data_IF_515533420105
#
_entry.id   IF_515533420105
#
_cell.length_a   1.000
_cell.length_b   1.000
_cell.length_c   1.000
_cell.angle_alpha   90.00
_cell.angle_beta   90.00
_cell.angle_gamma   90.00
#
_symmetry.space_group_name_H-M   'P 1'
#
loop_
_entity.id
_entity.type
_entity.pdbx_description
1 polymer ?
#
# COMPACT_ATOMS: atom_id res chain seq x y z
N UNK A 1 -27.51 20.02 -4.24
CA UNK A 1 -26.78 20.37 -5.27
C UNK A 1 -26.13 19.28 -5.95
N UNK A 2 -25.95 18.21 -6.64
CA UNK A 2 -24.87 17.32 -7.21
C UNK A 2 -23.31 18.51 -7.61
N UNK A 3 -22.46 18.15 -7.06
CA UNK A 3 -21.20 18.98 -7.43
C UNK A 3 -20.67 18.45 -8.54
N UNK A 4 -20.43 19.38 -9.47
CA UNK A 4 -19.72 18.78 -10.49
C UNK A 4 -18.39 17.86 -9.84
N UNK A 5 -18.50 16.61 -10.77
CA UNK A 5 -17.01 15.83 -10.60
C UNK A 5 -16.27 16.18 -11.59
N UNK A 6 -15.20 16.08 -10.66
CA UNK A 6 -14.33 16.86 -12.07
C UNK A 6 -13.53 15.26 -13.15
N UNK A 7 -12.56 15.30 -13.49
CA UNK A 7 -12.40 14.52 -14.13
C UNK A 7 -11.55 13.49 -13.04
N UNK A 8 -10.86 14.09 -12.51
CA UNK A 8 -10.30 13.35 -11.34
C UNK A 8 -10.63 12.79 -10.65
N UNK A 9 -11.90 13.33 -9.92
CA UNK A 9 -12.76 12.19 -9.48
C UNK A 9 -13.53 10.96 -10.42
N UNK A 10 -13.83 11.00 -11.50
CA UNK A 10 -14.51 10.14 -12.23
C UNK A 10 -13.20 9.04 -12.21
N UNK A 11 -11.67 9.40 -12.83
CA UNK A 11 -10.64 8.77 -12.49
C UNK A 11 -10.29 8.11 -11.47
N UNK A 12 -10.59 8.68 -10.36
CA UNK A 12 -10.15 8.24 -8.82
C UNK A 12 -11.76 6.90 -8.70
N UNK A 13 -12.75 7.00 -9.40
CA UNK A 13 -14.33 5.87 -9.17
C UNK A 13 -13.87 4.78 -9.35
N UNK A 14 -12.84 4.49 -10.14
CA UNK A 14 -12.62 3.25 -10.85
C UNK A 14 -11.51 2.00 -9.54
N UNK A 15 -11.48 3.14 -8.65
CA UNK A 15 -10.37 2.26 -7.60
C UNK A 15 -11.42 2.52 -6.02
N UNK A 16 -12.57 2.19 -6.42
CA UNK A 16 -13.52 1.74 -5.31
C UNK A 16 -13.80 0.67 -5.95
N UNK A 17 -13.82 -0.30 -7.08
CA UNK A 17 -14.31 -2.01 -7.13
C UNK A 17 -13.32 -2.52 -6.50
N UNK A 18 -13.82 -3.83 -6.24
CA UNK A 18 -13.18 -4.93 -6.22
C UNK A 18 -11.80 -5.39 -7.38
N UNK A 19 -10.41 -5.88 -6.91
CA UNK A 19 -9.68 -6.29 -7.77
C UNK A 19 -9.08 -7.61 -7.87
N UNK A 20 -8.37 -7.77 -8.66
CA UNK A 20 -8.45 -9.60 -8.86
C UNK A 20 -7.79 -10.03 -7.42
N UNK A 21 -6.44 -9.27 -6.58
CA UNK A 21 -6.47 -9.32 -5.18
C UNK A 21 -6.96 -8.64 -4.24
N UNK A 22 -7.78 -7.95 -4.20
CA UNK A 22 -8.62 -7.61 -3.09
C UNK A 22 -10.09 -7.17 -2.91
N UNK A 23 -10.47 -7.77 -2.28
CA UNK A 23 -12.00 -8.06 -2.55
C UNK A 23 -12.97 -7.21 -1.75
N UNK A 24 -14.29 -6.56 -1.94
CA UNK A 24 -14.96 -6.15 -1.29
C UNK A 24 -16.14 -6.55 -0.80
N UNK A 25 -15.65 -6.39 1.06
CA UNK A 25 -16.46 -7.48 1.37
C UNK A 25 -16.96 -6.71 3.10
N UNK A 26 -18.25 -7.02 3.43
CA UNK A 26 -18.87 -6.86 4.69
C UNK A 26 -17.74 -6.96 5.60
N UNK A 27 -17.33 -7.74 5.28
CA UNK A 27 -16.09 -8.33 6.94
C UNK A 27 -14.98 -7.07 6.89
N UNK A 28 -14.33 -6.26 5.74
CA UNK A 28 -13.53 -5.21 5.62
C UNK A 28 -14.59 -3.62 5.83
N UNK A 29 -15.30 -3.55 5.67
CA UNK A 29 -16.54 -2.29 5.87
C UNK A 29 -16.65 -2.58 7.44
N UNK A 30 -17.63 -3.61 8.21
CA UNK A 30 -17.34 -4.06 9.44
C UNK A 30 -15.88 -3.00 10.85
N UNK A 31 -14.95 -4.07 10.07
CA UNK A 31 -14.35 -3.52 11.03
C UNK A 31 -13.55 -2.02 10.47
N UNK A 32 -13.37 -1.35 9.63
CA UNK A 32 -13.23 -0.17 9.66
C UNK A 32 -14.23 0.92 10.05
N UNK A 33 -15.47 0.73 9.98
CA UNK A 33 -16.80 2.03 9.98
C UNK A 33 -16.46 2.52 10.91
N UNK A 34 -16.08 2.19 12.25
CA UNK A 34 -15.85 3.17 13.50
C UNK A 34 -15.11 4.56 13.15
N UNK A 35 -14.17 4.66 12.15
CA UNK A 35 -13.75 5.80 11.96
C UNK A 35 -13.91 6.79 10.78
N UNK A 36 -14.76 5.92 10.50
CA UNK A 36 -15.51 7.30 8.75
C UNK A 36 -17.12 7.04 9.14
N UNK A 37 -16.97 7.91 10.65
CA UNK A 37 -18.57 8.43 10.91
C UNK A 37 -18.88 9.89 10.36
N UNK A 38 -19.81 10.23 10.56
CA UNK A 38 -20.34 11.99 10.07
C UNK A 38 -19.49 12.89 10.92
N UNK A 39 -18.93 13.71 9.94
CA UNK A 39 -18.42 15.01 10.82
C UNK A 39 -16.80 14.44 10.97
N UNK A 40 -16.65 12.95 10.82
CA UNK A 40 -14.81 13.22 10.60
C UNK A 40 -14.44 13.35 9.04
N UNK A 41 -12.84 14.29 9.16
CA UNK A 41 -12.28 14.23 7.70
C UNK A 41 -11.96 12.93 7.14
N UNK A 42 -12.15 12.69 5.63
CA UNK A 42 -12.24 11.44 5.60
C UNK A 42 -10.36 10.91 5.77
N UNK A 43 -9.29 11.91 5.39
CA UNK A 43 -7.79 11.84 5.84
C UNK A 43 -7.40 11.23 7.14
N UNK A 44 -8.75 12.07 7.88
CA UNK A 44 -8.32 11.57 9.30
C UNK A 44 -8.99 10.52 9.68
N UNK A 45 -9.88 10.05 9.03
CA UNK A 45 -10.67 8.68 9.38
C UNK A 45 -9.25 7.77 8.72
N UNK A 46 -9.03 7.94 7.36
CA UNK A 46 -7.84 7.16 6.71
C UNK A 46 -6.75 6.67 7.61
N UNK A 47 -6.04 7.89 8.16
CA UNK A 47 -5.14 7.68 9.16
C UNK A 47 -5.58 6.83 10.27
N UNK A 48 -6.69 7.27 10.60
CA UNK A 48 -7.41 6.19 12.18
C UNK A 48 -6.77 4.69 11.80
N UNK A 49 -7.30 4.54 10.41
CA UNK A 49 -7.44 3.01 9.92
C UNK A 49 -5.91 2.41 9.39
N UNK A 50 -5.21 3.49 9.33
CA UNK A 50 -3.79 3.23 8.82
C UNK A 50 -3.15 3.05 10.29
N UNK A 51 -3.40 3.71 11.47
CA UNK A 51 -3.22 3.10 12.98
C UNK A 51 -3.07 2.31 13.37
N UNK A 52 -4.54 1.52 13.25
CA UNK A 52 -5.34 0.51 13.59
C UNK A 52 -4.33 -0.59 12.86
N UNK A 53 -4.28 -1.04 11.49
CA UNK A 53 -3.38 -1.68 11.03
C UNK A 53 -2.24 -1.67 11.44
N UNK A 54 -1.10 -0.96 11.86
CA UNK A 54 -0.09 -0.50 12.48
C UNK A 54 0.02 -1.26 13.82
N UNK A 55 -1.00 -0.94 14.56
CA UNK A 55 -1.22 -1.70 15.81
C UNK A 55 -1.87 -3.00 15.84
N UNK A 56 -2.44 -3.67 14.92
CA UNK A 56 -3.23 -5.03 15.16
C UNK A 56 -2.55 -5.95 14.54
N UNK A 57 -1.50 -5.50 13.53
CA UNK A 57 -0.82 -6.47 12.81
C UNK A 57 0.78 -6.38 12.82
N UNK A 58 1.02 -7.84 12.91
CA UNK A 58 2.75 -7.80 13.37
C UNK A 58 2.96 -8.01 11.77
N UNK A 59 4.52 -7.23 11.86
CA UNK A 59 5.20 -7.39 10.26
C UNK A 59 5.63 -8.49 10.67
N UNK A 60 5.68 -9.76 9.33
CA UNK A 60 6.85 -10.82 9.26
C UNK A 60 6.61 -11.34 8.06
N UNK A 61 7.53 -11.33 7.44
CA UNK A 61 8.51 -11.72 6.35
C UNK A 61 8.16 -13.04 5.51
N UNK A 62 7.89 -14.33 6.97
CA UNK A 62 7.87 -15.68 6.71
C UNK A 62 6.09 -15.96 6.58
N UNK A 63 5.37 -14.87 7.17
CA UNK A 63 3.91 -15.32 7.34
C UNK A 63 2.98 -15.51 5.85
N UNK A 64 3.21 -14.58 5.01
CA UNK A 64 3.03 -14.53 3.65
C UNK A 64 3.78 -14.69 2.80
N UNK A 65 3.20 -15.07 1.34
CA UNK A 65 3.63 -14.76 0.26
C UNK A 65 3.16 -13.74 -0.83
N UNK A 66 3.60 -13.08 -2.18
CA UNK A 66 2.61 -12.36 -2.77
C UNK A 66 1.67 -12.94 -3.61
N UNK A 67 1.31 -14.10 -3.22
CA UNK A 67 -0.34 -14.45 -3.86
C UNK A 67 -1.15 -14.77 -2.73
N UNK A 68 -0.63 -14.54 -1.13
CA UNK A 68 -1.52 -14.53 -0.32
C UNK A 68 -2.38 -14.21 -0.26
N UNK A 69 -3.97 -14.94 -0.07
CA UNK A 69 -4.91 -13.92 -0.03
C UNK A 69 -5.29 -12.59 1.02
N UNK A 70 -5.48 -11.51 0.62
CA UNK A 70 -6.12 -10.94 1.56
C UNK A 70 -6.52 -11.29 3.16
N UNK A 71 -8.14 -12.00 2.49
CA UNK A 71 -8.51 -12.70 3.96
C UNK A 71 -7.47 -13.30 5.32
N UNK A 72 -6.63 -14.16 4.38
CA UNK A 72 -5.98 -15.21 5.10
C UNK A 72 -4.65 -13.88 6.32
N UNK A 73 -3.93 -13.34 5.45
CA UNK A 73 -3.30 -11.93 6.15
C UNK A 73 -4.05 -11.49 7.10
N UNK A 74 -5.51 -10.77 7.01
CA UNK A 74 -6.00 -10.29 7.67
C UNK A 74 -6.36 -11.48 8.98
N UNK A 75 -6.51 -12.62 9.09
CA UNK A 75 -7.11 -13.21 9.68
C UNK A 75 -5.92 -13.64 11.24
N UNK A 76 -4.70 -13.85 10.14
CA UNK A 76 -4.06 -14.21 11.20
C UNK A 76 -2.70 -13.04 11.78
N UNK A 77 -3.38 -11.95 11.26
CA UNK A 77 -2.93 -10.39 11.63
C UNK A 77 -1.49 -10.49 11.47
N UNK A 78 -1.38 -10.66 10.39
CA UNK A 78 0.61 -11.10 9.82
C UNK A 78 0.70 -11.00 8.57
N UNK A 79 1.87 -9.95 8.31
CA UNK A 79 1.92 -9.98 6.71
C UNK A 79 3.15 -9.27 6.56
N UNK A 80 3.06 -8.61 5.18
CA UNK A 80 4.69 -7.88 5.05
C UNK A 80 3.41 -6.81 4.03
N UNK A 81 4.13 -5.47 4.18
CA UNK A 81 3.93 -4.57 3.54
C UNK A 81 2.79 -4.43 2.57
N UNK A 82 2.75 -5.24 1.68
CA UNK A 82 2.24 -5.13 0.60
C UNK A 82 0.87 -6.44 1.03
N UNK A 83 0.71 -6.75 2.02
CA UNK A 83 -0.72 -7.62 3.01
C UNK A 83 -1.52 -5.88 3.73
N UNK A 84 -0.50 -5.12 4.09
CA UNK A 84 -1.37 -4.37 4.94
C UNK A 84 -1.72 -2.94 3.82
N UNK A 85 -1.29 -2.85 2.76
CA UNK A 85 -1.33 -1.93 1.86
C UNK A 85 -2.92 -2.79 1.54
N UNK A 86 -3.18 -4.00 0.97
CA UNK A 86 -4.11 -4.26 0.76
C UNK A 86 -5.34 -4.49 1.29
N UNK A 87 -5.03 -4.84 3.03
CA UNK A 87 -6.37 -4.93 4.34
C UNK A 87 -6.51 -3.38 4.20
N UNK A 88 -5.69 -2.46 4.38
CA UNK A 88 -6.15 -0.97 4.01
C UNK A 88 -6.95 -0.58 2.88
N UNK A 89 -6.95 -1.14 1.70
CA UNK A 89 -7.68 -0.63 0.61
C UNK A 89 -8.66 -1.71 0.66
N UNK A 90 -8.80 -2.71 0.58
CA UNK A 90 -10.14 -3.70 1.41
C UNK A 90 -11.31 -3.09 2.02
N UNK A 91 -10.70 -2.21 3.17
CA UNK A 91 -11.20 -1.67 4.37
C UNK A 91 -11.81 -0.48 3.76
N UNK A 92 -11.33 0.17 3.19
CA UNK A 92 -11.82 1.61 2.23
C UNK A 92 -12.89 1.66 1.28
N UNK A 93 -12.25 0.29 0.21
CA UNK A 93 -13.68 0.04 -0.75
C UNK A 93 -14.51 -0.58 -0.36
N UNK A 94 -14.66 -0.81 0.69
CA UNK A 94 -15.87 -2.10 1.29
C UNK A 94 -16.43 -1.08 2.12
N UNK A 95 -16.35 -0.17 2.50
CA UNK A 95 -16.96 1.41 2.55
C UNK A 95 -17.20 2.57 1.47
N UNK A 96 -16.69 2.08 0.06
CA UNK A 96 -17.22 3.02 -1.09
C UNK A 96 -16.74 4.15 -1.41
N UNK A 97 -15.03 3.84 -0.65
CA UNK A 97 -13.70 5.08 -0.82
C UNK A 97 -13.29 4.53 -1.51
N UNK A 98 -12.34 5.54 -2.75
CA UNK A 98 -11.65 5.33 -3.62
C UNK A 98 -9.97 5.21 -2.92
N UNK A 99 -9.45 3.85 -3.18
CA UNK A 99 -8.01 3.69 -2.65
C UNK A 99 -7.16 2.77 -3.49
N UNK A 100 -6.14 3.22 -4.48
CA UNK A 100 -5.37 2.52 -4.77
C UNK A 100 -3.77 2.21 -4.56
N UNK A 101 -3.24 0.64 -4.51
CA UNK A 101 -1.94 0.36 -4.34
C UNK A 101 -0.86 0.91 -5.13
N UNK A 102 -0.21 1.05 -3.86
CA UNK A 102 1.37 2.10 -4.48
C UNK A 102 2.28 1.08 -4.35
N UNK A 103 3.48 1.04 -5.15
CA UNK A 103 4.81 0.20 -5.05
C UNK A 103 5.85 1.17 -5.21
N UNK A 104 6.67 1.03 -4.63
CA UNK A 104 7.88 1.99 -4.50
C UNK A 104 9.06 1.84 -4.00
N UNK A 105 10.16 2.60 -3.31
CA UNK A 105 10.93 2.38 -2.43
C UNK A 105 11.05 3.55 -1.48
N UNK A 106 11.26 2.84 -0.23
CA UNK A 106 11.48 4.12 0.85
C UNK A 106 12.91 4.11 1.41
N UNK A 107 13.34 5.28 1.15
CA UNK A 107 14.50 5.65 1.77
C UNK A 107 14.65 5.42 3.01
N UNK A 108 15.57 4.38 3.52
CA UNK A 108 16.15 4.25 4.49
C UNK A 108 17.15 4.84 5.15
N UNK A 109 17.90 5.06 6.33
CA UNK A 109 18.47 5.81 7.16
C UNK A 109 19.24 4.86 7.67
N UNK A 110 20.61 4.79 7.50
CA UNK A 110 21.67 3.69 7.93
C UNK A 110 21.33 4.16 9.42
N UNK A 111 21.62 3.07 9.96
CA UNK A 111 21.87 2.61 11.60
C UNK A 111 23.19 3.74 12.02
N UNK A 112 22.79 4.80 13.46
CA UNK A 112 23.82 5.77 13.57
C UNK A 112 25.04 5.04 13.79
N UNK A 113 26.69 5.53 12.94
CA UNK A 113 27.81 5.58 12.70
C UNK A 113 27.80 4.03 11.68
N UNK A 114 26.93 3.95 11.31
CA UNK A 114 27.40 2.44 9.74
C UNK A 114 27.39 3.22 8.50
N UNK A 115 27.71 2.83 7.49
CA UNK A 115 27.68 3.32 6.16
C UNK A 115 26.31 2.19 5.93
N UNK A 116 25.83 3.02 4.70
CA UNK A 116 24.56 2.58 4.26
C UNK A 116 24.92 1.64 3.82
N UNK A 117 24.31 0.18 3.67
CA UNK A 117 24.28 -0.65 3.30
C UNK A 117 24.08 -0.73 1.54
N UNK A 118 24.89 -1.13 0.27
CA UNK A 118 24.29 -0.93 -1.02
C UNK A 118 23.14 -2.39 -1.24
N UNK A 119 21.94 -2.24 -1.43
CA UNK A 119 20.95 -3.02 -1.70
C UNK A 119 20.01 -3.17 -0.41
N UNK A 120 20.08 -2.20 1.03
CA UNK A 120 20.05 -2.56 1.97
C UNK A 120 18.19 -1.96 2.00
N UNK A 121 17.76 -0.75 0.50
CA UNK A 121 16.67 -0.19 0.11
C UNK A 121 15.94 -1.43 -0.46
N UNK A 122 14.57 -2.04 0.26
CA UNK A 122 13.79 -2.97 -0.11
C UNK A 122 12.82 -2.28 -0.98
N UNK A 123 12.10 -2.76 -1.69
CA UNK A 123 10.90 -2.63 -2.40
C UNK A 123 10.02 -2.26 -1.03
N UNK A 124 9.14 -1.44 -1.66
CA UNK A 124 7.96 -1.30 -0.34
C UNK A 124 6.77 -0.95 -1.20
N UNK A 125 5.81 -0.96 0.08
CA UNK A 125 4.17 -1.02 -0.54
C UNK A 125 3.30 -0.20 0.32
N UNK A 126 2.73 0.61 0.07
CA UNK A 126 1.49 1.43 0.68
C UNK A 126 -0.11 1.72 -0.14
N UNK A 127 -0.96 2.11 0.30
CA UNK A 127 -1.95 3.03 -0.31
C UNK A 127 -2.05 4.09 -0.22
N UNK A 128 -2.55 4.62 -1.08
CA UNK A 128 -3.23 5.91 -1.26
C UNK A 128 -4.87 6.24 -1.75
N UNK A 129 -5.69 6.82 -0.46
CA UNK A 129 -6.79 7.41 -0.78
C UNK A 129 -6.94 8.31 -1.22
N UNK A 130 -7.72 8.73 -2.16
CA UNK A 130 -8.44 9.86 -2.59
C UNK A 130 -9.30 10.46 -2.17
N UNK A 131 -8.89 11.83 -1.63
CA UNK A 131 -9.71 12.64 -0.90
C UNK A 131 -9.89 13.49 -1.97
N UNK A 132 -11.64 13.85 -1.97
CA UNK A 132 -12.03 14.79 -2.86
C UNK A 132 -11.17 16.53 -2.43
N UNK A 133 -11.54 16.69 -3.57
CA UNK A 133 -10.42 18.44 -3.38
C UNK A 133 -9.10 18.49 -3.36
N UNK A 134 -8.42 17.41 -2.52
CA UNK A 134 -6.85 17.23 -2.43
C UNK A 134 -6.34 15.98 -3.51
N UNK A 135 -6.71 15.59 -3.78
CA UNK A 135 -6.45 14.05 -4.99
C UNK A 135 -5.84 13.13 -4.24
N UNK A 136 -4.79 12.13 -4.75
CA UNK A 136 -4.10 11.24 -3.81
C UNK A 136 -3.80 11.53 -2.68
N UNK A 137 -3.47 11.08 -1.38
CA UNK A 137 -2.88 11.16 -0.30
C UNK A 137 -2.27 9.48 0.04
N UNK A 138 -0.85 9.61 0.07
CA UNK A 138 -0.40 8.21 0.04
C UNK A 138 -0.23 8.14 2.20
N UNK A 139 -0.71 6.94 2.42
CA UNK A 139 -0.54 6.16 3.67
C UNK A 139 0.34 4.87 3.80
N UNK A 140 0.93 4.85 4.53
CA UNK A 140 2.11 3.79 4.97
C UNK A 140 1.46 3.12 5.87
N UNK A 141 0.71 1.70 5.99
CA UNK A 141 0.49 1.28 7.24
C UNK A 141 1.62 0.69 7.91
N UNK A 142 2.65 0.18 7.11
CA UNK A 142 3.51 -0.96 7.59
C UNK A 142 4.88 0.18 8.66
N UNK A 143 4.85 1.86 8.75
CA UNK A 143 5.64 2.46 9.37
C UNK A 143 4.21 3.01 10.22
N UNK A 144 3.49 3.45 9.48
CA UNK A 144 2.24 4.29 10.67
C UNK A 144 2.09 5.63 10.13
N UNK A 145 3.08 5.99 8.43
CA UNK A 145 3.54 7.40 7.98
C UNK A 145 2.46 7.80 6.98
N UNK A 146 1.91 9.37 7.04
CA UNK A 146 2.00 9.69 5.56
C UNK A 146 2.78 10.07 4.77
N UNK A 147 2.75 9.25 3.44
CA UNK A 147 4.06 9.37 2.62
C UNK A 147 4.54 11.34 2.67
N UNK A 148 5.83 10.65 2.42
CA UNK A 148 6.92 11.89 2.12
C UNK A 148 7.80 11.47 1.65
N UNK A 149 8.91 12.75 1.36
CA UNK A 149 9.54 12.44 0.80
C UNK A 149 11.06 11.65 1.05
N UNK A 150 10.60 10.34 1.74
CA UNK A 150 11.12 9.25 1.68
C UNK A 150 10.71 7.76 0.85
N UNK A 151 9.66 8.08 0.46
CA UNK A 151 8.28 7.40 -0.28
C UNK A 151 8.71 7.58 -1.88
N UNK A 152 9.58 7.11 -2.31
CA UNK A 152 9.93 7.42 -4.07
C UNK A 152 8.60 6.43 -4.45
N UNK A 153 7.24 6.66 -5.33
CA UNK A 153 6.77 5.97 -6.10
C UNK A 153 7.53 5.72 -7.39
N UNK A 154 7.23 4.29 -7.88
CA UNK A 154 7.67 4.35 -8.82
C UNK A 154 6.14 3.53 -10.09
N UNK A 155 5.29 3.11 -9.11
CA UNK A 155 3.88 2.26 -9.99
C UNK A 155 2.78 2.51 -8.86
N UNK A 156 1.44 2.25 -9.69
CA UNK A 156 0.36 2.66 -8.88
C UNK A 156 -0.52 1.70 -9.83
N UNK A 157 -1.79 0.90 -9.12
CA UNK A 157 -2.65 0.17 -9.89
C UNK A 157 -3.58 0.03 -8.69
N UNK A 158 -5.05 -1.17 -9.38
CA UNK A 158 -5.70 -1.48 -8.18
C UNK A 158 -5.43 -2.31 -7.35
N UNK A 159 -4.41 -3.43 -7.59
CA UNK A 159 -3.96 -4.04 -6.40
C UNK A 159 -2.18 -4.28 -7.37
N UNK A 160 -1.46 -5.24 -6.33
CA UNK A 160 -0.11 -5.58 -7.16
C UNK A 160 -0.24 -6.14 -8.23
N UNK A 161 -0.96 -7.09 -8.45
CA UNK A 161 -1.38 -7.67 -10.02
C UNK A 161 -0.97 -6.90 -10.87
N UNK A 162 -0.77 -5.30 -10.78
CA UNK A 162 -1.09 -4.24 -11.92
C UNK A 162 0.05 -3.22 -11.69
N UNK A 163 0.67 -3.81 -10.84
CA UNK A 163 2.38 -3.16 -10.53
C UNK A 163 3.11 -4.32 -10.40
N UNK A 164 3.58 -5.25 -10.75
CA UNK A 164 4.56 -6.23 -10.18
C UNK A 164 5.38 -6.02 -10.78
N UNK A 165 6.66 -5.69 -10.46
CA UNK A 165 8.03 -5.23 -11.26
C UNK A 165 8.36 -5.89 -12.40
N UNK A 166 7.90 -7.43 -12.14
CA UNK A 166 8.60 -8.51 -13.17
C UNK A 166 7.37 -9.51 -13.80
N UNK A 167 6.90 -9.17 -14.77
CA UNK A 167 5.67 -10.28 -15.33
C UNK A 167 6.12 -10.85 -16.37
N UNK A 168 5.74 -12.16 -16.63
CA UNK A 168 6.20 -13.01 -18.08
C UNK A 168 5.95 -14.12 -18.21
N UNK A 169 6.20 -14.83 -19.07
CA UNK A 169 6.44 -16.18 -19.17
C UNK A 169 7.79 -17.02 -19.31
N UNK A 170 8.11 -17.87 -18.95
CA UNK A 170 9.64 -18.34 -19.08
C UNK A 170 9.07 -20.17 -19.74
N UNK A 171 9.53 -20.15 -21.07
CA UNK A 171 9.41 -21.03 -21.78
C UNK A 171 10.76 -21.87 -21.31
N UNK A 172 10.51 -23.35 -20.90
CA UNK A 172 11.52 -24.48 -20.65
C UNK A 172 11.67 -24.90 -19.12
N UNK A 173 12.43 -25.83 -18.70
CA UNK A 173 12.21 -26.54 -17.26
C UNK A 173 13.79 -26.26 -16.89
N UNK A 174 13.49 -26.01 -15.27
CA UNK A 174 14.71 -25.62 -14.52
C UNK A 174 14.45 -25.10 -13.50
N UNK A 175 15.84 -24.81 -12.85
CA UNK A 175 15.63 -24.30 -11.20
C UNK A 175 16.01 -22.87 -11.87
N UNK A 176 14.95 -22.06 -11.41
CA UNK A 176 14.95 -20.31 -11.53
C UNK A 176 15.47 -19.79 -10.29
N UNK A 177 16.40 -18.90 -10.32
CA UNK A 177 16.93 -17.87 -9.52
C UNK A 177 16.93 -16.33 -9.70
N UNK A 178 15.85 -15.88 -8.91
CA UNK A 178 15.79 -14.35 -8.68
C UNK A 178 16.37 -13.79 -7.76
N UNK A 179 17.10 -12.43 -8.61
CA UNK A 179 18.13 -11.53 -7.33
C UNK A 179 17.60 -10.50 -7.64
N UNK A 180 17.45 -9.94 -6.10
CA UNK A 180 16.95 -8.09 -6.59
C UNK A 180 17.82 -7.25 -6.03
N UNK A 181 18.46 -6.31 -6.18
CA UNK A 181 19.11 -5.66 -5.38
C UNK A 181 18.81 -4.13 -6.04
N UNK A 182 18.78 -3.36 -4.91
CA UNK A 182 18.15 -1.62 -4.78
C UNK A 182 19.24 -0.87 -4.12
N UNK A 183 19.85 0.04 -4.24
CA UNK A 183 19.74 1.32 -3.88
C UNK A 183 19.42 2.64 -3.97
N UNK A 184 18.92 3.20 -3.02
CA UNK A 184 18.57 4.56 -3.08
C UNK A 184 19.52 5.42 -2.11
N UNK A 185 19.68 7.03 -3.04
CA UNK A 185 20.56 7.38 -3.00
C UNK A 185 19.74 8.49 -3.16
N UNK A 186 20.43 9.75 -1.92
CA UNK A 186 19.80 11.30 -2.01
C UNK A 186 21.03 12.05 -3.42
N UNK A 187 20.41 12.89 -4.40
CA UNK A 187 21.68 13.41 -5.38
C UNK A 187 22.15 14.56 -4.71
N UNK A 188 23.40 14.68 -4.52
CA UNK A 188 23.62 15.95 -3.87
C UNK A 188 24.74 15.22 -2.66
N UNK A 189 24.74 14.44 -2.17
CA UNK A 189 25.43 13.66 -1.03
C UNK A 189 26.92 12.91 -1.86
N UNK A 190 27.66 14.05 -1.77
CA UNK A 190 29.00 13.33 -2.62
C UNK A 190 29.57 12.78 -1.06
N UNK A 191 30.03 11.59 -1.15
CA UNK A 191 30.56 10.61 -0.40
C UNK A 191 32.09 11.30 0.06
#
# INVERSE_FOLDING_TARGET
MRKHQTQEDLDAFQYVFSSPMIPVSNRFAEWAKDFFIPGIPILQAGMGLMNKIYTDFKYDSQATTTTTPVEKAFTIKKGVCQDFAHIGIACLRSLGLAARYVSGYLHTLPPPGKPKLIGADASHAWLALYVPGSGWVGLDPTNNLVTGDQHLTLAWGRDYSDVTPVKGTVLGGGPHRLSVSVDVSMIGETS
#
